data_IF_269203635197
#
_entry.id   IF_269203635197
#
_cell.length_a   1.000
_cell.length_b   1.000
_cell.length_c   1.000
_cell.angle_alpha   90.00
_cell.angle_beta   90.00
_cell.angle_gamma   90.00
#
_symmetry.space_group_name_H-M   'P 1'
#
loop_
_entity.id
_entity.type
_entity.pdbx_description
1 polymer ?
#
# COMPACT_ATOMS: atom_id res chain seq x y z
N UNK A 1 18.16 4.24 -8.21
CA UNK A 1 16.80 4.39 -7.49
C UNK A 1 17.51 3.46 -6.06
N UNK A 2 17.01 4.19 -4.68
CA UNK A 2 17.77 4.04 -3.10
C UNK A 2 16.39 3.13 -2.64
N UNK A 3 17.76 2.08 -1.78
CA UNK A 3 16.86 0.90 -1.31
C UNK A 3 16.98 1.56 0.37
N UNK A 4 15.78 1.81 1.13
CA UNK A 4 15.88 1.90 2.62
C UNK A 4 15.41 0.93 3.16
N UNK A 5 16.31 -0.29 3.86
CA UNK A 5 15.66 -1.79 4.61
C UNK A 5 15.89 -1.09 6.07
N UNK A 6 14.60 -1.34 6.53
CA UNK A 6 14.50 -1.79 7.95
C UNK A 6 14.00 -2.57 8.84
N UNK A 7 15.35 -3.19 9.44
CA UNK A 7 14.34 -4.64 10.17
C UNK A 7 13.71 -3.93 11.68
N UNK A 8 12.39 -4.49 12.19
CA UNK A 8 11.60 -4.79 13.32
C UNK A 8 12.20 -6.51 13.48
N UNK A 9 12.67 -6.08 14.90
CA UNK A 9 13.10 -7.05 15.91
C UNK A 9 13.73 -8.42 14.38
N UNK A 10 14.30 -7.89 13.50
CA UNK A 10 15.40 -8.77 12.42
C UNK A 10 16.60 -8.18 11.99
N UNK A 11 17.37 -9.22 12.20
CA UNK A 11 18.98 -9.30 11.89
C UNK A 11 18.66 -8.90 9.87
N UNK A 12 19.41 -8.09 10.22
CA UNK A 12 19.40 -7.74 8.34
C UNK A 12 21.51 -8.11 7.85
N UNK A 13 20.81 -9.37 7.59
CA UNK A 13 21.91 -9.83 7.15
C UNK A 13 22.63 -9.54 5.62
N UNK A 14 24.04 -9.21 5.34
CA UNK A 14 24.62 -8.97 4.29
C UNK A 14 23.88 -9.30 3.14
N UNK A 15 23.92 -10.51 2.79
CA UNK A 15 22.96 -11.41 1.99
C UNK A 15 21.71 -11.64 1.67
N UNK A 16 21.05 -10.91 2.26
CA UNK A 16 19.77 -10.69 2.13
C UNK A 16 19.31 -8.84 1.87
N UNK A 17 20.17 -8.18 2.16
CA UNK A 17 20.44 -6.68 1.83
C UNK A 17 20.52 -6.99 0.23
N UNK A 18 21.91 -7.46 -0.44
CA UNK A 18 22.30 -7.78 -1.57
C UNK A 18 21.05 -8.40 -3.04
N UNK A 19 20.37 -9.44 -1.65
CA UNK A 19 19.31 -9.72 -2.79
C UNK A 19 17.84 -9.24 -3.06
N UNK A 20 17.72 -8.26 -2.46
CA UNK A 20 16.91 -7.16 -2.32
C UNK A 20 17.20 -6.22 -2.99
N UNK A 21 18.09 -5.40 -2.71
CA UNK A 21 18.66 -4.64 -3.64
C UNK A 21 19.08 -5.11 -5.31
N UNK A 22 19.60 -6.04 -5.15
CA UNK A 22 19.00 -7.01 -7.15
C UNK A 22 17.89 -6.94 -7.62
N UNK A 23 16.86 -7.17 -6.65
CA UNK A 23 15.57 -7.55 -7.04
C UNK A 23 14.96 -6.45 -7.19
N UNK A 24 14.95 -5.51 -6.22
CA UNK A 24 14.33 -3.99 -6.33
C UNK A 24 14.40 -3.06 -7.64
N UNK A 25 16.01 -3.33 -8.12
CA UNK A 25 16.62 -2.52 -9.10
C UNK A 25 16.13 -3.08 -10.55
N UNK A 26 15.63 -4.13 -10.62
CA UNK A 26 14.49 -4.47 -11.32
C UNK A 26 13.06 -3.59 -12.06
N UNK A 27 12.87 -3.18 -10.41
CA UNK A 27 11.75 -2.58 -10.82
C UNK A 27 11.95 -0.47 -11.46
N UNK A 28 13.61 -0.58 -11.32
CA UNK A 28 13.80 0.63 -11.75
C UNK A 28 13.88 1.33 -12.97
N UNK A 29 13.78 -0.06 -13.69
CA UNK A 29 13.55 -0.10 -15.44
C UNK A 29 12.28 0.33 -15.45
N UNK A 30 10.90 0.59 -14.42
CA UNK A 30 9.65 1.43 -15.10
C UNK A 30 10.07 2.90 -14.86
N UNK A 31 10.95 3.48 -13.98
CA UNK A 31 11.10 5.13 -13.71
C UNK A 31 12.09 5.66 -13.79
N UNK A 32 11.89 7.36 -14.51
CA UNK A 32 13.04 7.42 -15.10
C UNK A 32 14.31 8.79 -13.54
N UNK A 33 13.21 8.57 -12.67
CA UNK A 33 13.60 9.36 -11.09
C UNK A 33 13.82 8.82 -10.33
N UNK A 34 14.64 9.23 -9.26
CA UNK A 34 15.75 8.49 -8.10
C UNK A 34 14.59 8.62 -7.51
N UNK A 35 13.84 7.41 -6.97
CA UNK A 35 12.68 6.83 -6.18
C UNK A 35 13.35 6.10 -5.15
N UNK A 36 13.05 6.37 -4.36
CA UNK A 36 12.90 5.85 -2.83
C UNK A 36 12.39 4.36 -2.32
N UNK A 37 12.88 3.12 -2.19
CA UNK A 37 11.81 2.05 -1.94
C UNK A 37 12.03 1.99 -0.18
N UNK A 38 11.46 1.77 0.52
CA UNK A 38 11.42 1.70 1.80
C UNK A 38 10.99 0.38 2.17
N UNK A 39 11.57 -0.64 2.31
CA UNK A 39 11.60 -2.04 2.93
C UNK A 39 11.61 -2.36 4.35
N UNK A 40 10.49 -2.41 4.88
CA UNK A 40 10.41 -2.84 6.54
C UNK A 40 10.36 -3.96 6.29
N UNK A 41 11.02 -5.41 6.93
CA UNK A 41 11.00 -6.69 7.66
C UNK A 41 10.56 -5.85 9.07
N UNK A 42 9.43 -7.14 9.73
CA UNK A 42 9.08 -7.62 10.51
C UNK A 42 9.06 -9.13 10.99
N UNK A 43 8.53 -9.67 12.12
CA UNK A 43 8.44 -10.87 12.22
C UNK A 43 7.91 -10.89 13.46
N UNK A 44 6.86 -11.27 13.32
CA UNK A 44 5.25 -11.48 14.12
C UNK A 44 4.74 -13.03 14.12
N UNK A 45 4.71 -12.95 15.80
CA UNK A 45 4.20 -14.45 15.94
C UNK A 45 4.58 -15.82 15.02
N UNK A 46 6.13 -16.17 14.52
CA UNK A 46 6.63 -16.48 13.69
C UNK A 46 6.12 -16.79 12.57
N UNK A 47 6.19 -15.28 11.68
CA UNK A 47 5.38 -15.43 10.39
C UNK A 47 7.00 -14.29 10.40
N UNK A 48 7.01 -14.19 8.54
CA UNK A 48 7.74 -13.15 8.45
C UNK A 48 7.14 -12.45 7.89
N UNK A 49 6.91 -10.70 8.09
CA UNK A 49 6.03 -9.66 7.26
C UNK A 49 7.27 -9.04 6.15
N UNK A 50 6.67 -8.49 5.55
CA UNK A 50 7.50 -7.84 4.61
C UNK A 50 6.59 -6.75 4.09
N UNK A 51 7.34 -5.49 4.38
CA UNK A 51 6.66 -4.40 3.54
C UNK A 51 7.06 -3.54 2.79
N UNK A 52 6.82 -3.26 1.73
CA UNK A 52 7.25 -2.19 0.79
C UNK A 52 6.81 -1.12 0.56
N UNK A 53 7.09 -0.11 0.15
CA UNK A 53 6.66 1.43 0.00
C UNK A 53 7.70 1.98 -0.78
N UNK A 54 7.33 2.25 -1.89
CA UNK A 54 8.02 2.86 -3.18
C UNK A 54 7.11 4.05 -3.05
N UNK A 55 7.76 5.53 -3.32
CA UNK A 55 7.59 6.77 -3.13
C UNK A 55 7.90 7.01 -4.53
N UNK A 56 6.53 7.10 -5.76
CA UNK A 56 7.60 8.31 -7.00
C UNK A 56 6.59 9.56 -6.83
N UNK A 57 7.17 10.56 -7.28
CA UNK A 57 6.31 11.66 -7.15
C UNK A 57 5.48 12.22 -7.74
N UNK A 58 4.07 12.03 -6.74
CA UNK A 58 3.02 12.02 -7.23
C UNK A 58 2.09 10.86 -7.23
N UNK A 59 2.64 9.53 -6.78
CA UNK A 59 2.06 8.07 -6.38
C UNK A 59 3.20 7.50 -5.77
N UNK A 60 1.88 7.02 -4.42
CA UNK A 60 2.62 6.04 -3.68
C UNK A 60 2.14 4.93 -3.52
N UNK A 61 3.26 3.85 -3.92
CA UNK A 61 2.71 2.46 -3.96
C UNK A 61 3.06 1.57 -2.94
N UNK A 62 2.18 0.52 -2.03
CA UNK A 62 2.60 -0.55 -1.05
C UNK A 62 1.74 -1.44 -1.31
N UNK A 63 3.02 -2.15 -1.10
CA UNK A 63 2.46 -4.00 -1.29
C UNK A 63 3.29 -4.22 0.15
N UNK A 64 2.11 -5.57 0.94
CA UNK A 64 2.81 -6.09 2.17
C UNK A 64 2.16 -7.83 1.62
N UNK A 65 3.32 -8.49 2.59
CA UNK A 65 3.05 -9.52 2.51
C UNK A 65 3.27 -10.61 3.30
N UNK A 66 2.91 -11.66 4.23
CA UNK A 66 3.09 -12.21 5.40
C UNK A 66 3.86 -13.56 4.38
N UNK A 67 4.76 -14.15 5.11
CA UNK A 67 5.49 -15.52 4.55
C UNK A 67 5.63 -16.46 5.46
N UNK A 68 5.78 -17.68 5.02
CA UNK A 68 7.21 -18.18 6.14
C UNK A 68 8.82 -18.18 5.61
N UNK A 69 8.88 -18.12 4.70
CA UNK A 69 10.12 -17.78 4.40
C UNK A 69 10.33 -16.01 3.40
N UNK A 70 11.52 -15.49 3.85
CA UNK A 70 11.18 -14.13 3.55
C UNK A 70 11.71 -14.18 1.77
N UNK A 71 12.57 -14.82 1.37
CA UNK A 71 12.96 -14.80 -0.04
C UNK A 71 11.55 -14.98 -1.03
N UNK A 72 11.23 -16.03 -0.91
CA UNK A 72 9.76 -16.11 -1.30
C UNK A 72 8.80 -14.75 -1.23
N UNK A 73 8.25 -14.27 0.00
CA UNK A 73 8.13 -13.15 0.47
C UNK A 73 8.79 -12.12 -0.16
N UNK A 74 10.04 -11.52 -0.33
CA UNK A 74 9.92 -10.78 -1.39
C UNK A 74 10.22 -10.69 -3.04
N UNK A 75 9.95 -11.75 -3.24
CA UNK A 75 9.35 -12.23 -4.69
C UNK A 75 7.81 -12.03 -4.97
N UNK A 76 7.02 -12.16 -4.21
CA UNK A 76 5.60 -12.05 -4.32
C UNK A 76 5.57 -10.71 -4.06
N UNK A 77 6.15 -9.70 -2.72
CA UNK A 77 5.98 -8.23 -3.23
C UNK A 77 6.24 -7.40 -3.89
N UNK A 78 7.64 -7.98 -4.60
CA UNK A 78 8.29 -7.59 -5.96
C UNK A 78 7.45 -7.60 -7.37
N UNK A 79 6.43 -9.11 -7.49
CA UNK A 79 5.41 -9.40 -7.84
C UNK A 79 4.22 -8.08 -8.03
N UNK A 80 3.75 -8.31 -6.80
CA UNK A 80 2.50 -7.74 -6.63
C UNK A 80 2.92 -6.00 -6.74
N UNK A 81 4.26 -5.37 -6.49
CA UNK A 81 4.68 -3.82 -7.26
C UNK A 81 4.48 -3.98 -8.45
N UNK A 82 5.33 -4.35 -8.99
CA UNK A 82 5.35 -4.69 -10.57
C UNK A 82 3.94 -4.65 -11.60
N UNK A 83 3.05 -5.56 -10.84
CA UNK A 83 1.49 -5.63 -11.44
C UNK A 83 0.95 -4.57 -10.88
N UNK A 84 0.91 -4.12 -9.82
CA UNK A 84 0.09 -2.49 -9.44
C UNK A 84 0.32 -1.56 -10.25
N UNK A 85 2.32 -0.76 -10.33
CA UNK A 85 2.35 0.04 -11.56
C UNK A 85 1.91 -0.49 -12.82
N UNK A 86 2.58 -1.90 -13.30
CA UNK A 86 1.49 -1.71 -14.88
C UNK A 86 0.00 -1.74 -14.94
N UNK A 87 -0.71 -1.64 -14.04
CA UNK A 87 -1.97 -1.24 -14.26
C UNK A 87 -1.99 0.21 -13.94
N UNK A 88 -1.93 1.00 -13.45
CA UNK A 88 -1.73 2.11 -13.07
C UNK A 88 -0.97 3.05 -13.87
N UNK A 89 -0.07 2.46 -14.59
CA UNK A 89 1.06 3.55 -15.29
C UNK A 89 -0.52 4.12 -16.57
N UNK A 90 -0.92 3.64 -17.38
CA UNK A 90 -2.18 3.82 -17.91
C UNK A 90 -2.97 4.35 -17.21
N UNK A 91 -3.42 4.63 -16.15
CA UNK A 91 -4.45 5.64 -15.57
C UNK A 91 -3.61 6.60 -15.37
N UNK A 92 -2.20 6.40 -14.67
CA UNK A 92 -1.43 7.62 -14.53
C UNK A 92 -1.08 8.39 -16.14
N UNK A 93 -0.73 8.12 -16.66
CA UNK A 93 -0.29 8.60 -18.30
C UNK A 93 -1.92 9.12 -18.94
N UNK A 94 -2.98 9.56 -18.34
CA UNK A 94 -4.27 10.09 -18.84
C UNK A 94 -4.82 11.61 -17.33
N UNK A 95 -3.96 10.86 -15.94
CA UNK A 95 -3.63 12.13 -15.06
C UNK A 95 -2.81 13.15 -15.21
N UNK A 96 -1.68 12.71 -15.58
CA UNK A 96 -0.42 13.38 -15.67
C UNK A 96 0.71 13.63 -17.14
N UNK A 97 -0.33 14.29 -18.31
CA UNK A 97 0.86 14.67 -18.97
C UNK A 97 1.41 15.84 -19.01
N UNK A 98 1.67 16.50 -17.79
CA UNK A 98 2.51 17.37 -17.87
C UNK A 98 3.70 17.32 -16.87
N UNK A 99 4.23 16.45 -16.48
CA UNK A 99 5.36 15.91 -15.72
C UNK A 99 5.83 14.58 -15.85
N UNK A 100 7.16 15.28 -16.79
CA UNK A 100 8.23 14.09 -17.41
C UNK A 100 8.95 13.24 -16.35
N UNK A 101 8.50 12.96 -15.61
CA UNK A 101 9.44 12.06 -14.27
C UNK A 101 9.30 10.26 -14.39
N UNK A 102 8.35 10.05 -15.44
CA UNK A 102 8.35 8.75 -15.84
C UNK A 102 8.35 8.61 -17.03
N UNK A 103 9.79 7.53 -17.99
CA UNK A 103 9.48 6.91 -18.61
C UNK A 103 9.18 5.76 -18.98
N UNK A 104 7.66 5.83 -20.00
CA UNK A 104 7.03 4.34 -20.45
C UNK A 104 7.42 3.63 -21.19
N UNK A 105 8.50 3.50 -21.62
CA UNK A 105 9.56 2.93 -22.92
C UNK A 105 9.45 1.27 -22.56
N UNK A 106 9.70 1.24 -20.80
CA UNK A 106 10.12 -0.31 -21.26
C UNK A 106 9.41 -1.84 -20.53
N UNK A 107 7.90 -1.24 -20.60
CA UNK A 107 7.00 -2.14 -19.81
C UNK A 107 6.25 -2.79 -20.82
N UNK A 108 5.77 -3.90 -20.78
CA UNK A 108 4.82 -5.02 -21.41
C UNK A 108 3.47 -4.29 -21.61
N UNK A 109 3.22 -4.20 -22.66
CA UNK A 109 1.77 -3.93 -22.82
C UNK A 109 1.13 -5.07 -22.59
N UNK A 110 0.84 -4.79 -21.07
CA UNK A 110 -0.23 -6.31 -20.70
C UNK A 110 -1.87 -5.84 -21.03
N UNK A 111 -2.89 -6.35 -21.76
CA UNK A 111 -3.66 -6.22 -22.76
C UNK A 111 -4.79 -6.35 -21.64
N UNK A 112 -4.79 -6.37 -20.92
CA UNK A 112 -5.28 -6.68 -19.80
C UNK A 112 -6.49 -5.00 -19.21
N UNK A 113 -7.11 -4.69 -20.18
CA UNK A 113 -8.76 -3.88 -20.52
C UNK A 113 -8.67 -3.63 -18.96
N UNK A 114 -8.15 -2.22 -18.69
CA UNK A 114 -8.34 -1.54 -17.14
C UNK A 114 -9.99 -1.13 -16.95
N UNK A 115 -10.58 -2.72 -16.78
CA UNK A 115 -12.17 -2.17 -16.71
C UNK A 115 -12.00 -0.37 -15.27
N UNK A 116 -13.03 0.08 -16.04
CA UNK A 116 -12.83 1.32 -15.66
C UNK A 116 -13.88 1.26 -14.05
N UNK A 117 -12.94 1.51 -13.08
CA UNK A 117 -13.56 1.45 -11.80
C UNK A 117 -15.11 2.32 -11.49
N UNK A 118 -15.47 1.67 -12.26
CA UNK A 118 -17.45 2.36 -11.77
C UNK A 118 -18.07 2.95 -10.63
N UNK A 119 -18.14 3.60 -9.86
CA UNK A 119 -18.68 3.84 -8.86
C UNK A 119 -20.11 3.28 -9.32
N UNK A 120 -20.43 2.35 -8.36
CA UNK A 120 -21.90 1.79 -8.76
C UNK A 120 -22.71 1.76 -7.41
N UNK A 121 -22.13 2.80 -6.36
CA UNK A 121 -23.25 2.82 -5.09
C UNK A 121 -22.62 4.14 -4.68
N UNK A 122 -23.53 5.32 -4.31
CA UNK A 122 -23.12 6.20 -3.32
C UNK A 122 -24.11 6.18 -2.11
N UNK A 123 -23.35 5.81 -1.16
CA UNK A 123 -24.52 6.10 0.03
C UNK A 123 -24.29 7.79 1.18
N UNK A 124 -25.26 8.49 1.41
CA UNK A 124 -24.78 9.68 1.80
C UNK A 124 -25.60 9.02 3.44
N UNK A 125 -24.66 9.62 4.06
CA UNK A 125 -25.40 9.00 5.95
C UNK A 125 -24.92 11.11 6.22
N UNK A 126 -25.42 10.55 7.57
CA UNK A 126 -25.44 12.31 8.75
C UNK A 126 -24.27 11.20 9.27
N UNK A 127 -23.01 12.07 9.64
CA UNK A 127 -22.21 12.57 10.72
C UNK A 127 -22.75 12.22 11.97
N UNK A 128 -22.27 10.98 12.86
CA UNK A 128 -22.91 11.34 14.48
C UNK A 128 -21.85 11.67 15.08
N UNK A 129 -21.59 12.02 16.25
CA UNK A 129 -19.91 12.22 16.83
C UNK A 129 -20.02 10.91 17.62
N UNK A 130 -19.32 10.25 17.67
CA UNK A 130 -18.92 9.11 18.21
C UNK A 130 -17.86 8.89 18.86
N UNK A 131 -17.80 7.65 19.84
CA UNK A 131 -16.46 7.03 20.27
C UNK A 131 -16.18 6.34 19.20
N UNK A 132 -14.81 5.66 19.10
CA UNK A 132 -14.07 4.67 18.41
C UNK A 132 -15.10 3.49 18.84
N UNK A 133 -15.36 2.72 20.09
CA UNK A 133 -15.47 1.84 20.60
C UNK A 133 -17.07 1.59 19.73
N UNK A 134 -17.83 2.81 20.12
CA UNK A 134 -19.34 2.80 19.22
C UNK A 134 -18.86 2.62 17.47
N UNK A 135 -18.20 3.30 16.86
CA UNK A 135 -17.95 3.12 15.61
C UNK A 135 -17.22 1.46 15.32
N UNK A 136 -16.47 0.83 16.09
CA UNK A 136 -16.25 -0.49 15.48
C UNK A 136 -17.93 -1.19 15.97
N UNK A 137 -18.40 -1.01 16.71
CA UNK A 137 -19.81 -1.92 16.90
C UNK A 137 -21.22 -1.45 16.05
N UNK A 138 -20.80 -0.54 15.34
CA UNK A 138 -21.97 -0.31 14.40
C UNK A 138 -21.11 -0.45 13.05
N UNK A 139 -20.08 -0.85 12.91
CA UNK A 139 -19.12 -1.52 11.88
C UNK A 139 -19.40 -2.93 11.75
N UNK A 140 -19.60 -3.40 12.95
CA UNK A 140 -19.87 -5.15 12.98
C UNK A 140 -21.49 -5.05 12.53
N UNK A 141 -22.42 -4.20 13.58
CA UNK A 141 -23.55 -4.89 13.11
C UNK A 141 -23.92 -4.34 11.75
N UNK A 142 -23.62 -3.37 10.89
CA UNK A 142 -23.35 -3.12 9.24
C UNK A 142 -22.89 -4.17 8.82
N UNK A 143 -22.03 -5.26 9.08
CA UNK A 143 -21.22 -6.18 8.55
C UNK A 143 -20.35 -6.15 7.61
N UNK A 144 -19.53 -4.22 7.72
CA UNK A 144 -18.76 -3.38 7.14
C UNK A 144 -17.44 -3.58 7.00
N UNK A 145 -16.66 -3.68 6.15
CA UNK A 145 -14.71 -3.87 6.59
C UNK A 145 -14.37 -2.43 6.91
N UNK A 146 -14.91 -1.20 6.98
CA UNK A 146 -14.60 0.17 7.29
C UNK A 146 -16.30 0.91 7.36
N UNK A 147 -15.54 2.05 8.61
CA UNK A 147 -16.95 2.77 8.91
C UNK A 147 -16.28 4.03 9.18
N UNK A 148 -16.95 5.16 8.81
CA UNK A 148 -16.70 6.50 8.77
C UNK A 148 -17.87 7.35 10.06
N UNK A 149 -16.91 7.67 10.66
CA UNK A 149 -17.66 8.70 11.41
C UNK A 149 -16.94 10.03 12.72
N UNK A 150 -17.47 11.18 12.79
CA UNK A 150 -17.14 11.91 13.81
C UNK A 150 -16.55 11.62 14.92
N UNK A 151 -15.13 12.09 14.99
CA UNK A 151 -14.87 12.01 16.77
C UNK A 151 -15.06 12.76 17.89
N UNK A 152 -16.00 12.24 18.57
CA UNK A 152 -15.51 13.30 19.79
C UNK A 152 -15.11 13.78 20.21
N UNK A 153 -13.28 13.37 20.22
CA UNK A 153 -12.68 13.64 21.38
C UNK A 153 -11.47 14.36 20.20
N UNK A 154 -11.66 14.30 18.93
CA UNK A 154 -10.60 15.16 18.02
C UNK A 154 -11.56 16.35 17.39
N UNK A 155 -13.03 15.88 17.27
CA UNK A 155 -13.84 16.78 16.46
C UNK A 155 -13.65 16.71 14.97
N UNK A 156 -13.12 15.83 14.68
CA UNK A 156 -12.55 15.47 12.66
C UNK A 156 -13.41 14.08 12.24
N UNK A 157 -13.28 14.04 11.52
CA UNK A 157 -13.98 13.09 10.89
C UNK A 157 -12.82 11.74 10.69
N UNK A 158 -13.30 10.50 11.09
CA UNK A 158 -11.73 9.66 11.47
C UNK A 158 -12.66 8.14 10.82
N UNK A 159 -11.86 7.31 10.27
CA UNK A 159 -12.42 5.66 9.89
C UNK A 159 -11.73 5.05 10.41
N UNK A 160 -12.60 3.52 11.58
CA UNK A 160 -12.16 2.63 11.36
C UNK A 160 -12.52 1.28 10.38
N UNK A 161 -11.41 0.89 10.55
CA UNK A 161 -11.42 -0.47 9.43
C UNK A 161 -10.81 -1.68 10.29
N UNK A 162 -11.45 -2.70 9.39
CA UNK A 162 -10.94 -4.28 10.17
C UNK A 162 -9.98 -4.26 9.41
N UNK A 163 -8.80 -4.90 10.15
CA UNK A 163 -7.70 -5.58 9.47
C UNK A 163 -7.44 -6.82 9.48
N UNK A 164 -5.98 -7.29 8.58
CA UNK A 164 -6.40 -8.51 8.11
C UNK A 164 -6.08 -9.68 9.44
N UNK A 165 -5.44 -9.25 10.97
CA UNK A 165 -5.43 -10.06 11.81
C UNK A 165 -6.25 -9.70 12.95
N UNK A 166 -7.93 -9.40 12.43
CA UNK A 166 -8.57 -9.34 13.24
C UNK A 166 -8.90 -8.49 14.51
N UNK A 167 -7.43 -7.84 13.85
CA UNK A 167 -7.95 -6.08 14.49
C UNK A 167 -8.42 -5.10 14.00
N UNK A 168 -8.83 -3.93 14.99
CA UNK A 168 -8.89 -2.72 14.37
C UNK A 168 -8.03 -1.62 14.15
N UNK A 169 -7.70 -0.91 13.48
CA UNK A 169 -7.36 -0.20 12.70
C UNK A 169 -8.54 1.78 12.76
N UNK A 170 -7.61 2.16 12.87
CA UNK A 170 -8.22 3.83 13.10
C UNK A 170 -7.42 4.60 11.74
N UNK A 171 -8.05 5.28 11.01
CA UNK A 171 -7.72 6.61 10.39
C UNK A 171 -7.96 7.75 10.51
N UNK A 172 -7.01 8.74 11.27
CA UNK A 172 -7.45 9.95 11.71
C UNK A 172 -7.06 10.95 10.58
N UNK A 173 -8.03 11.88 10.25
CA UNK A 173 -8.16 12.64 9.61
C UNK A 173 -7.43 14.45 10.23
N UNK A 174 -6.31 14.72 9.54
CA UNK A 174 -6.15 15.99 10.37
C UNK A 174 -5.89 17.04 9.06
N UNK A 175 -6.53 18.26 8.90
CA UNK A 175 -6.29 19.40 8.28
C UNK A 175 -5.84 20.26 8.34
#
# INVERSE_FOLDING_TARGET
MKVNITGKNFNTYQRLQETMEKKFERLGKYFSDDITVNVVLSQERGKDKIEATINAKGAVFRAEEVTPDIYEGIDKVVDKLSSQMSKFKGKLKKRYNDNKALKFEFVPEDEDEVEDVKVMRTKKFQLRPMSVDEAILEMEMLQHNFFVFLDMETDSVNVVYKRKDNNYGVLETTY
#
